data_IF_360457267548
#
_entry.id   IF_360457267548
#
_cell.length_a   1.000
_cell.length_b   1.000
_cell.length_c   1.000
_cell.angle_alpha   90.00
_cell.angle_beta   90.00
_cell.angle_gamma   90.00
#
_symmetry.space_group_name_H-M   'P 1'
#
loop_
_entity.id
_entity.type
_entity.pdbx_description
1 polymer ?
#
# COMPACT_ATOMS: atom_id res chain seq x y z
N UNK A 1 -26.39 5.76 -21.78
CA UNK A 1 -26.73 5.39 -20.47
C UNK A 1 -25.70 4.12 -20.39
N UNK A 2 -24.34 4.58 -19.30
CA UNK A 2 -23.09 4.09 -19.06
C UNK A 2 -23.81 2.93 -18.53
N UNK A 3 -23.53 1.42 -19.46
CA UNK A 3 -24.08 0.18 -19.01
C UNK A 3 -22.89 -0.06 -17.76
N UNK A 4 -23.79 -0.48 -16.49
CA UNK A 4 -22.65 -0.69 -15.48
C UNK A 4 -22.26 -2.03 -15.77
N UNK A 5 -21.03 -2.15 -15.62
CA UNK A 5 -20.33 -3.26 -16.08
C UNK A 5 -20.82 -4.15 -14.79
N UNK A 6 -21.22 -5.29 -15.13
CA UNK A 6 -21.62 -6.53 -14.06
C UNK A 6 -20.24 -6.97 -13.84
N UNK A 7 -20.54 -7.23 -12.44
CA UNK A 7 -19.35 -7.92 -11.70
C UNK A 7 -19.12 -9.07 -11.95
N UNK A 8 -17.89 -9.26 -12.67
CA UNK A 8 -17.82 -10.64 -12.89
C UNK A 8 -17.23 -11.53 -11.25
N UNK A 9 -17.95 -12.77 -11.53
CA UNK A 9 -17.84 -13.67 -10.20
C UNK A 9 -16.68 -14.93 -10.48
N UNK A 10 -16.93 -15.11 -12.20
CA UNK A 10 -16.20 -15.88 -12.06
C UNK A 10 -14.41 -15.92 -11.64
N UNK A 11 -14.21 -14.69 -11.69
CA UNK A 11 -12.82 -14.50 -11.61
C UNK A 11 -12.52 -14.55 -9.85
N UNK A 12 -11.53 -15.03 -9.30
CA UNK A 12 -11.10 -14.76 -7.85
C UNK A 12 -10.77 -13.10 -8.06
N UNK A 13 -11.22 -12.63 -6.63
CA UNK A 13 -11.26 -11.05 -6.15
C UNK A 13 -10.12 -10.68 -4.96
N UNK A 14 -9.53 -10.19 -5.27
CA UNK A 14 -8.21 -10.12 -3.73
C UNK A 14 -7.85 -8.17 -3.56
N UNK A 15 -8.13 -8.23 -2.45
CA UNK A 15 -8.10 -6.52 -2.35
C UNK A 15 -6.52 -6.81 -1.22
N UNK A 16 -5.75 -5.84 -1.66
CA UNK A 16 -4.25 -5.73 -1.60
C UNK A 16 -4.09 -4.53 -1.22
N UNK A 17 -3.45 -3.64 0.04
CA UNK A 17 -3.74 -2.40 0.85
C UNK A 17 -1.67 -2.47 0.63
N UNK A 18 -1.46 -1.53 0.07
CA UNK A 18 -0.48 -0.89 0.55
C UNK A 18 -0.61 0.32 1.70
N UNK A 19 0.34 -0.44 2.94
CA UNK A 19 0.10 0.64 3.89
C UNK A 19 1.26 0.86 4.70
N UNK A 20 1.56 1.76 5.19
CA UNK A 20 3.07 2.41 6.04
C UNK A 20 3.10 3.82 6.40
N UNK A 21 4.11 4.08 7.41
CA UNK A 21 4.15 5.64 7.46
C UNK A 21 4.69 6.34 6.34
N UNK A 22 4.62 7.80 6.49
CA UNK A 22 4.42 9.01 5.57
C UNK A 22 5.71 8.84 4.82
N UNK A 23 6.11 9.48 3.74
CA UNK A 23 7.42 9.14 2.79
C UNK A 23 7.74 7.97 2.74
N UNK A 24 7.46 6.97 3.15
CA UNK A 24 8.04 5.78 2.68
C UNK A 24 7.41 5.04 1.87
N UNK A 25 6.95 5.43 0.42
CA UNK A 25 6.92 5.17 -0.67
C UNK A 25 5.61 4.52 -1.24
N UNK A 26 4.56 4.37 -0.18
CA UNK A 26 3.48 3.72 -0.91
C UNK A 26 2.81 4.00 -1.81
N UNK A 27 2.43 4.79 -2.56
CA UNK A 27 1.98 5.53 -3.47
C UNK A 27 3.18 5.52 -4.39
N UNK A 28 4.52 5.53 -4.72
CA UNK A 28 4.94 5.25 -5.68
C UNK A 28 5.37 3.85 -6.05
N UNK A 29 5.49 3.02 -5.05
CA UNK A 29 5.48 1.41 -5.07
C UNK A 29 4.24 1.13 -6.01
N UNK A 30 2.49 1.66 -5.23
CA UNK A 30 1.46 1.41 -6.19
C UNK A 30 1.72 1.76 -8.00
N UNK A 31 1.91 2.70 -7.99
CA UNK A 31 2.42 3.20 -9.18
C UNK A 31 3.11 2.81 -10.12
N UNK A 32 4.42 1.95 -9.48
CA UNK A 32 5.54 1.08 -9.89
C UNK A 32 4.48 0.10 -10.57
N UNK A 33 3.90 -0.32 -9.41
CA UNK A 33 3.19 -2.21 -9.52
C UNK A 33 2.16 -1.77 -10.88
N UNK A 34 1.45 -1.01 -10.75
CA UNK A 34 0.84 -0.20 -12.12
C UNK A 34 1.37 -0.28 -13.48
N UNK A 35 2.26 0.35 -13.44
CA UNK A 35 3.17 0.75 -14.36
C UNK A 35 3.78 -0.35 -15.30
N UNK A 36 4.42 -1.48 -14.21
CA UNK A 36 4.87 -2.55 -14.38
C UNK A 36 3.82 -3.70 -14.85
N UNK A 37 2.52 -3.53 -14.15
CA UNK A 37 1.80 -4.73 -15.18
C UNK A 37 1.13 -3.86 -16.72
N UNK A 38 1.20 -2.94 -16.49
CA UNK A 38 0.42 -2.38 -18.01
C UNK A 38 1.35 -2.37 -18.87
N UNK A 39 2.81 -2.64 -18.82
CA UNK A 39 3.58 -2.80 -19.75
C UNK A 39 3.55 -4.64 -20.28
N UNK A 40 2.61 -5.11 -19.19
CA UNK A 40 2.62 -6.60 -19.30
C UNK A 40 1.55 -6.92 -20.33
N UNK A 41 0.56 -5.51 -20.37
CA UNK A 41 -0.97 -5.88 -20.87
C UNK A 41 -1.96 -6.37 -19.41
N UNK A 42 -1.63 -6.53 -18.26
CA UNK A 42 -2.82 -6.48 -17.25
C UNK A 42 -2.90 -5.42 -16.17
N UNK A 43 -2.91 -4.47 -16.67
CA UNK A 43 -3.60 -3.04 -16.03
C UNK A 43 -3.36 -2.06 -16.68
N UNK A 44 -4.18 -1.36 -16.64
CA UNK A 44 -4.08 0.11 -16.65
C UNK A 44 -3.12 1.09 -16.41
N UNK A 45 -2.57 1.75 -17.13
CA UNK A 45 -1.21 2.52 -16.91
C UNK A 45 -1.90 3.44 -15.42
N UNK A 46 -1.65 3.60 -14.39
CA UNK A 46 -1.61 4.75 -13.26
C UNK A 46 -0.43 5.64 -12.79
N UNK A 47 -0.09 6.90 -13.21
CA UNK A 47 0.99 7.62 -12.86
C UNK A 47 0.75 8.41 -11.55
N UNK A 48 1.66 8.00 -10.71
CA UNK A 48 1.55 9.21 -9.05
C UNK A 48 0.80 10.23 -8.87
N UNK A 49 0.65 10.67 -10.05
CA UNK A 49 -0.01 11.91 -10.43
C UNK A 49 -1.50 11.88 -10.28
N UNK A 50 -2.57 10.48 -10.71
CA UNK A 50 -3.40 9.71 -10.97
C UNK A 50 -4.01 9.35 -9.84
N UNK A 51 -3.14 9.05 -9.18
CA UNK A 51 -3.26 7.93 -7.79
C UNK A 51 -3.53 9.07 -6.22
N UNK A 52 -2.79 10.24 -6.35
CA UNK A 52 -2.96 11.77 -5.51
C UNK A 52 -4.13 12.61 -6.28
N UNK A 53 -5.86 12.14 -6.25
CA UNK A 53 -6.41 13.04 -7.17
C UNK A 53 -6.69 13.69 -6.87
N UNK A 54 -6.49 14.29 -5.15
CA UNK A 54 -7.32 15.62 -4.48
C UNK A 54 -6.55 16.33 -4.55
N UNK A 55 -7.03 17.42 -4.46
CA UNK A 55 -6.05 19.25 -4.77
C UNK A 55 -4.96 19.41 -3.52
N UNK A 56 -5.28 18.59 -2.28
CA UNK A 56 -5.22 19.21 -1.17
C UNK A 56 -4.05 18.04 -0.43
N UNK A 57 -4.45 16.43 -1.42
CA UNK A 57 -3.34 15.27 -1.42
C UNK A 57 -1.89 16.48 -2.08
N UNK A 58 -2.00 17.04 -3.52
CA UNK A 58 -0.91 17.21 -4.33
C UNK A 58 -0.34 18.27 -3.81
N UNK A 59 -0.75 19.30 -2.72
CA UNK A 59 -0.59 20.24 -2.60
C UNK A 59 0.34 20.27 -1.26
N UNK A 60 -0.33 19.12 -0.20
CA UNK A 60 1.37 18.37 0.46
C UNK A 60 1.94 17.48 0.36
N UNK A 61 2.17 17.09 -0.64
CA UNK A 61 2.59 15.95 -1.25
C UNK A 61 1.95 14.70 -0.21
N UNK A 62 1.28 14.47 0.48
CA UNK A 62 0.36 13.26 1.17
C UNK A 62 -0.61 12.65 0.71
N UNK A 63 -1.13 11.27 0.60
CA UNK A 63 -2.51 10.41 0.66
C UNK A 63 -3.03 11.06 1.95
N UNK A 64 -4.34 11.22 1.39
CA UNK A 64 -5.41 12.09 2.28
C UNK A 64 -6.36 10.79 1.96
N UNK A 65 -6.80 10.19 1.19
CA UNK A 65 -7.64 9.52 1.12
C UNK A 65 -7.18 8.03 0.24
N UNK A 66 -7.96 6.98 0.72
CA UNK A 66 -7.55 5.86 0.13
C UNK A 66 -8.19 6.07 -1.65
N UNK A 67 -6.96 5.66 -2.53
CA UNK A 67 -6.89 5.43 -3.40
C UNK A 67 -6.99 4.04 -4.19
N UNK A 68 -7.58 3.64 -5.11
CA UNK A 68 -7.73 2.36 -5.65
C UNK A 68 -7.52 2.11 -7.13
N UNK A 69 -6.73 1.23 -7.21
CA UNK A 69 -6.14 1.20 -8.66
C UNK A 69 -6.82 -0.79 -9.00
N UNK A 70 -7.24 -1.42 -10.08
CA UNK A 70 -7.70 -2.19 -10.53
C UNK A 70 -6.75 -3.12 -11.48
N UNK A 71 -6.12 -4.40 -11.60
CA UNK A 71 -5.39 -4.70 -12.35
C UNK A 71 -5.85 -6.41 -12.07
N UNK A 72 -5.34 -7.04 -13.21
CA UNK A 72 -5.43 -8.22 -13.73
C UNK A 72 -4.58 -9.39 -13.87
N UNK A 73 -4.28 -10.23 -12.69
CA UNK A 73 -3.09 -11.33 -13.34
C UNK A 73 -3.38 -12.40 -13.24
N UNK A 74 -2.96 -13.20 -14.39
CA UNK A 74 -4.13 -14.20 -14.65
C UNK A 74 -5.41 -14.70 -14.62
N UNK A 75 -5.62 -15.29 -13.90
CA UNK A 75 -7.58 -15.61 -13.56
C UNK A 75 -8.06 -14.94 -12.19
N UNK A 76 -7.05 -13.71 -11.74
CA UNK A 76 -7.42 -13.43 -10.21
C UNK A 76 -7.31 -11.27 -10.83
N UNK A 77 -8.74 -11.40 -10.35
CA UNK A 77 -8.96 -9.48 -10.48
C UNK A 77 -8.44 -8.85 -9.48
N UNK A 78 -7.40 -7.90 -9.38
CA UNK A 78 -7.05 -7.69 -7.71
C UNK A 78 -6.94 -6.57 -7.75
N UNK A 79 -7.55 -5.84 -6.47
CA UNK A 79 -7.69 -4.47 -6.34
C UNK A 79 -6.37 -3.66 -5.56
N UNK A 80 -6.12 -3.09 -5.56
CA UNK A 80 -4.53 -2.54 -5.26
C UNK A 80 -5.41 -1.29 -4.63
N UNK A 81 -5.25 -1.00 -3.20
CA UNK A 81 -5.58 -0.16 -2.44
C UNK A 81 -4.46 0.52 -1.69
N UNK A 82 -4.44 2.05 -2.26
CA UNK A 82 -2.90 2.92 -1.47
C UNK A 82 -3.80 3.97 -0.14
N UNK A 83 -3.13 3.22 1.04
CA UNK A 83 -3.96 3.94 2.18
C UNK A 83 -3.37 4.75 2.21
N UNK A 84 -3.94 5.86 2.87
CA UNK A 84 -2.81 7.51 3.95
C UNK A 84 -2.08 6.80 4.86
N UNK A 85 -0.83 7.43 5.07
CA UNK A 85 0.36 7.36 5.55
C UNK A 85 0.05 7.95 6.91
N UNK A 86 -0.09 8.94 7.26
CA UNK A 86 0.03 10.21 8.31
C UNK A 86 -1.00 9.92 9.10
N UNK A 87 -0.10 9.83 10.15
CA UNK A 87 -1.12 9.92 11.55
C UNK A 87 -2.15 10.21 11.94
N UNK A 88 -2.77 11.50 11.05
CA UNK A 88 -3.94 12.27 11.48
C UNK A 88 -5.38 11.73 10.55
N UNK A 89 -4.82 10.36 9.62
CA UNK A 89 -5.73 9.53 8.84
C UNK A 89 -5.63 9.00 9.51
N UNK A 90 -5.55 8.41 10.16
CA UNK A 90 -5.66 6.77 11.29
C UNK A 90 -6.94 6.36 10.90
N UNK A 91 -7.69 6.86 11.28
CA UNK A 91 -9.29 6.36 11.02
C UNK A 91 -9.25 6.39 9.68
N UNK A 92 -8.84 6.67 8.43
CA UNK A 92 -9.44 6.25 6.59
C UNK A 92 -8.65 5.41 6.63
N UNK A 93 -7.35 4.84 7.14
CA UNK A 93 -6.35 3.79 6.73
C UNK A 93 -6.96 2.57 7.70
N UNK A 94 -7.77 3.10 8.63
CA UNK A 94 -8.16 2.06 9.59
C UNK A 94 -9.49 1.57 8.94
N UNK A 95 -10.17 1.87 8.11
CA UNK A 95 -11.20 1.89 7.69
C UNK A 95 -10.97 0.76 6.14
N UNK A 96 -9.82 1.47 5.72
CA UNK A 96 -9.14 0.50 4.45
C UNK A 96 -8.79 -0.41 4.57
N UNK A 97 -7.91 -1.17 5.86
CA UNK A 97 -7.45 -2.16 6.54
C UNK A 97 -9.24 -3.36 6.38
N UNK A 98 -10.10 -3.12 6.86
CA UNK A 98 -11.09 -3.66 6.78
C UNK A 98 -11.61 -4.31 6.17
N UNK A 99 -11.19 -3.82 4.51
CA UNK A 99 -11.86 -4.15 3.34
C UNK A 99 -10.46 -5.30 2.70
N UNK A 100 -9.46 -5.42 3.75
CA UNK A 100 -8.02 -5.61 2.44
C UNK A 100 -8.29 -7.48 2.84
N UNK A 101 -7.57 -8.27 1.81
CA UNK A 101 -7.66 -9.62 2.36
C UNK A 101 -6.16 -9.62 2.40
N UNK A 102 -5.17 -9.16 1.95
CA UNK A 102 -3.65 -8.95 2.30
C UNK A 102 -3.29 -7.63 2.25
N UNK A 103 -2.17 -7.72 2.71
CA UNK A 103 -1.27 -6.07 3.32
C UNK A 103 0.22 -6.33 2.42
N UNK A 104 0.82 -4.75 1.89
CA UNK A 104 2.13 -4.94 2.01
C UNK A 104 2.39 -3.67 3.07
N UNK A 105 3.07 -3.87 3.67
CA UNK A 105 3.22 -2.94 4.82
C UNK A 105 4.79 -2.67 4.50
N UNK A 106 5.12 -1.49 3.74
CA UNK A 106 6.08 -0.52 2.95
C UNK A 106 7.00 0.31 4.74
N UNK A 107 8.04 0.07 4.45
CA UNK A 107 9.03 0.19 5.54
C UNK A 107 10.08 0.79 4.80
N UNK A 108 10.13 2.36 4.66
CA UNK A 108 11.76 3.03 4.19
C UNK A 108 13.00 2.57 5.36
N UNK A 109 14.01 1.93 4.44
CA UNK A 109 15.29 1.50 5.00
C UNK A 109 16.09 2.48 5.70
N UNK A 110 15.94 3.94 4.99
CA UNK A 110 16.24 4.90 5.57
C UNK A 110 16.17 5.71 7.39
N UNK A 111 14.97 5.35 7.48
CA UNK A 111 13.79 5.85 8.43
C UNK A 111 13.87 4.36 9.65
N UNK A 112 13.86 3.02 9.14
CA UNK A 112 13.20 2.76 9.58
C UNK A 112 11.63 2.03 10.10
N UNK A 113 11.68 1.53 10.92
CA UNK A 113 10.32 1.20 11.48
C UNK A 113 9.98 2.39 13.08
N UNK A 114 8.85 3.24 12.28
CA UNK A 114 8.76 4.67 13.17
C UNK A 114 7.12 3.88 13.88
N UNK A 115 7.11 4.80 14.94
CA UNK A 115 5.50 4.60 16.04
C UNK A 115 4.36 4.02 15.18
N UNK A 116 4.60 5.23 14.52
CA UNK A 116 2.79 4.79 13.53
C UNK A 116 3.18 3.26 12.90
N UNK A 117 4.00 2.76 12.44
CA UNK A 117 4.23 1.72 11.60
C UNK A 117 4.14 0.55 12.67
N UNK A 118 4.68 0.69 14.01
CA UNK A 118 3.82 -0.46 14.86
C UNK A 118 2.42 -0.57 15.22
N UNK A 119 1.76 0.90 15.40
CA UNK A 119 0.31 0.98 15.20
C UNK A 119 -0.31 0.47 14.19
N UNK A 120 0.00 0.59 12.68
CA UNK A 120 -0.21 -0.06 11.74
C UNK A 120 -0.45 -1.87 11.93
N UNK A 121 1.63 -2.23 12.01
CA UNK A 121 1.48 -3.70 12.58
C UNK A 121 0.41 -3.96 13.31
N UNK A 122 -0.04 -3.48 14.31
CA UNK A 122 -0.75 -4.24 15.48
C UNK A 122 -1.91 -4.27 14.93
N UNK A 123 -2.56 -3.57 14.12
CA UNK A 123 -4.58 -3.03 13.02
C UNK A 123 -4.28 -4.31 12.08
N UNK A 124 -2.82 -4.15 11.54
CA UNK A 124 -2.56 -5.58 10.33
C UNK A 124 -3.12 -6.85 11.41
N UNK A 125 -2.43 -7.14 12.36
CA UNK A 125 -2.86 -8.41 13.09
C UNK A 125 -3.96 -8.36 13.88
N UNK A 126 -4.38 -7.27 14.47
CA UNK A 126 -5.91 -7.29 15.17
C UNK A 126 -7.07 -7.57 13.94
N UNK A 127 -6.92 -7.03 12.74
CA UNK A 127 -7.85 -7.81 11.68
C UNK A 127 -7.85 -9.22 11.54
N UNK A 128 -6.62 -9.73 11.34
CA UNK A 128 -5.73 -11.18 11.00
C UNK A 128 -5.76 -11.17 9.92
N UNK A 129 -4.83 -9.94 9.15
CA UNK A 129 -4.75 -9.51 7.97
C UNK A 129 -3.48 -10.03 7.37
N UNK A 130 -2.78 -10.78 6.93
CA UNK A 130 -1.54 -11.43 6.00
C UNK A 130 -1.35 -10.46 5.67
N UNK A 131 0.35 -10.12 6.07
CA UNK A 131 0.95 -8.93 5.79
C UNK A 131 2.32 -9.10 4.95
N UNK A 132 2.75 -8.62 3.74
CA UNK A 132 4.11 -8.79 3.37
C UNK A 132 4.80 -7.25 3.98
N UNK A 133 5.77 -7.96 4.33
CA UNK A 133 6.80 -6.60 4.54
C UNK A 133 7.40 -6.04 3.15
N UNK A 134 8.04 -4.84 2.75
CA UNK A 134 8.61 -4.48 1.95
C UNK A 134 9.44 -3.59 2.14
N UNK A 135 10.77 -3.31 1.75
CA UNK A 135 11.84 -2.44 2.54
C UNK A 135 12.08 -1.80 1.14
N UNK A 136 11.51 -0.75 1.27
CA UNK A 136 11.86 0.60 0.40
C UNK A 136 12.88 1.31 0.58
N UNK A 137 13.30 2.20 -0.65
CA UNK A 137 14.75 3.39 -0.28
C UNK A 137 15.81 2.49 0.06
N UNK A 138 16.65 1.55 -0.51
CA UNK A 138 17.52 0.98 -0.12
C UNK A 138 18.71 1.58 -0.71
N UNK A 139 18.59 2.44 -1.70
CA UNK A 139 19.51 3.09 -2.10
C UNK A 139 19.46 4.12 -1.50
N UNK A 140 18.79 4.90 -0.76
CA UNK A 140 19.58 6.08 0.24
C UNK A 140 20.36 5.16 1.57
N UNK A 141 21.22 6.10 2.02
CA UNK A 141 21.92 6.00 3.24
C UNK A 141 21.10 5.32 4.14
N UNK A 142 21.40 4.07 4.70
CA UNK A 142 20.56 3.25 5.92
C UNK A 142 21.57 2.30 6.77
N UNK A 143 21.33 1.89 7.77
CA UNK A 143 22.08 1.60 8.79
C UNK A 143 22.37 -0.64 8.42
N UNK A 144 21.47 -0.41 7.32
CA UNK A 144 22.36 -1.97 6.33
C UNK A 144 21.25 -3.17 6.99
N UNK A 145 21.15 -4.44 5.98
CA UNK A 145 20.12 -5.38 6.28
C UNK A 145 19.76 -6.05 7.49
N UNK A 146 21.36 -6.08 7.51
CA UNK A 146 20.95 -7.01 9.21
C UNK A 146 20.56 -6.39 10.31
N UNK A 147 21.20 -5.04 10.40
CA UNK A 147 20.60 -4.10 11.50
C UNK A 147 18.61 -3.89 10.95
N UNK A 148 18.50 -4.00 10.04
CA UNK A 148 16.66 -3.42 9.27
C UNK A 148 16.20 -4.67 10.21
N UNK A 149 16.60 -6.02 9.97
CA UNK A 149 15.83 -7.21 10.55
C UNK A 149 15.80 -7.08 11.74
N UNK A 150 16.68 -6.64 11.92
CA UNK A 150 16.97 -7.14 13.80
C UNK A 150 16.09 -6.22 14.36
N UNK A 151 15.60 -4.78 13.66
CA UNK A 151 14.67 -3.58 13.99
C UNK A 151 13.35 -4.27 14.23
N UNK A 152 13.24 -4.55 12.66
CA UNK A 152 11.69 -5.34 12.63
C UNK A 152 11.18 -6.30 13.47
N UNK A 153 12.49 -7.49 13.55
CA UNK A 153 11.94 -8.25 14.68
C UNK A 153 11.76 -8.14 16.01
N UNK A 154 12.56 -6.68 16.66
CA UNK A 154 12.32 -6.22 17.66
C UNK A 154 10.89 -5.74 18.01
N UNK A 155 10.45 -4.99 17.14
CA UNK A 155 9.20 -3.60 17.31
C UNK A 155 7.94 -4.41 16.60
N UNK A 156 8.17 -5.44 15.71
CA UNK A 156 6.85 -5.87 15.14
C UNK A 156 6.66 -7.58 15.55
N UNK A 157 7.67 -7.83 16.28
CA UNK A 157 7.18 -8.71 16.82
C UNK A 157 5.97 -8.65 18.07
N UNK A 158 5.24 -9.72 17.99
CA UNK A 158 4.35 -9.69 19.46
C UNK A 158 4.70 -10.05 20.38
#
# INVERSE_FOLDING_TARGET
MAEKEKFDRSLEHVNIGTIGHVDHGKTTLTAAITKTLALKGDADFMDYSSIDKAPEERERGITIFSSQAVLDHGDTHVMLVDAPGHVDFSAEAERTLRALDYAILVVGANDGVQGHTETLWRLLARYDIPTFIYINKIDLENPGRDVLLAQLGQRLSE
#
